data_IF_771375620999
#
_entry.id   IF_771375620999
#
_cell.length_a   1.000
_cell.length_b   1.000
_cell.length_c   1.000
_cell.angle_alpha   90.00
_cell.angle_beta   90.00
_cell.angle_gamma   90.00
#
_symmetry.space_group_name_H-M   'P 1'
#
loop_
_entity.id
_entity.type
_entity.pdbx_description
1 polymer ?
#
# COMPACT_ATOMS: atom_id res chain seq x y z
N UNK A 1 -98.70 35.09 -98.03
CA UNK A 1 -98.76 35.48 -96.69
C UNK A 1 -98.62 36.92 -96.82
N UNK A 2 -99.93 37.09 -95.49
CA UNK A 2 -100.24 38.23 -95.17
C UNK A 2 -98.96 39.39 -94.96
N UNK A 3 -98.36 39.91 -94.94
CA UNK A 3 -97.39 40.73 -94.02
C UNK A 3 -98.18 41.71 -93.43
N UNK A 4 -97.60 42.35 -92.15
CA UNK A 4 -98.52 43.35 -91.33
C UNK A 4 -97.73 44.59 -91.89
N UNK A 5 -98.54 45.57 -92.12
CA UNK A 5 -98.29 46.86 -92.39
C UNK A 5 -97.65 47.69 -91.71
N UNK A 6 -97.09 48.76 -91.92
CA UNK A 6 -96.57 49.69 -90.65
C UNK A 6 -97.16 50.20 -89.41
N UNK A 7 -98.45 49.86 -89.53
CA UNK A 7 -99.06 50.21 -88.61
C UNK A 7 -98.77 49.06 -87.44
N UNK A 8 -99.42 47.68 -87.85
CA UNK A 8 -99.19 46.28 -87.54
C UNK A 8 -97.74 46.19 -86.92
N UNK A 9 -96.96 46.30 -87.79
CA UNK A 9 -95.28 45.91 -86.72
C UNK A 9 -95.26 47.08 -85.78
N UNK A 10 -95.73 48.77 -86.25
CA UNK A 10 -95.40 48.65 -84.72
C UNK A 10 -96.34 48.91 -83.30
N UNK A 11 -97.26 48.60 -83.67
CA UNK A 11 -98.49 47.65 -82.63
C UNK A 11 -97.35 46.10 -82.11
N UNK A 12 -97.23 45.70 -82.48
CA UNK A 12 -96.11 44.82 -82.02
C UNK A 12 -95.25 44.92 -81.58
N UNK A 13 -94.37 45.99 -82.10
CA UNK A 13 -92.87 46.15 -81.36
C UNK A 13 -93.28 46.74 -80.11
N UNK A 14 -94.09 47.59 -80.23
CA UNK A 14 -95.35 48.24 -78.60
C UNK A 14 -95.79 47.15 -77.54
N UNK A 15 -95.94 45.87 -77.91
CA UNK A 15 -96.53 45.14 -76.91
C UNK A 15 -94.98 44.15 -76.93
N UNK A 16 -94.18 44.12 -77.52
CA UNK A 16 -93.17 42.96 -76.93
C UNK A 16 -92.54 44.12 -76.34
N UNK A 17 -92.24 45.19 -76.61
CA UNK A 17 -91.45 45.95 -75.27
C UNK A 17 -92.16 46.23 -74.24
N UNK A 18 -93.62 46.26 -73.73
CA UNK A 18 -94.68 45.94 -72.68
C UNK A 18 -94.16 45.08 -72.08
N UNK A 19 -93.86 43.89 -72.97
CA UNK A 19 -94.23 42.87 -71.92
C UNK A 19 -92.20 42.33 -71.31
N UNK A 20 -91.22 43.05 -72.19
CA UNK A 20 -90.15 42.54 -71.83
C UNK A 20 -89.90 43.70 -70.67
N UNK A 21 -90.53 44.66 -70.38
CA UNK A 21 -90.25 45.97 -69.55
C UNK A 21 -90.45 45.67 -67.81
N UNK A 22 -89.68 45.28 -67.42
CA UNK A 22 -89.84 44.95 -65.88
C UNK A 22 -89.74 43.35 -65.69
N UNK A 23 -89.20 42.70 -66.55
CA UNK A 23 -88.65 41.38 -66.86
C UNK A 23 -87.31 41.09 -65.75
N UNK A 24 -86.36 42.14 -65.49
CA UNK A 24 -85.23 42.37 -64.86
C UNK A 24 -86.16 42.99 -63.68
N UNK A 25 -86.01 42.62 -62.50
CA UNK A 25 -86.86 43.40 -61.38
C UNK A 25 -85.73 44.10 -60.81
N UNK A 26 -86.32 45.05 -60.70
CA UNK A 26 -85.21 46.63 -60.22
C UNK A 26 -85.53 47.25 -58.97
N UNK A 27 -86.51 46.01 -58.15
CA UNK A 27 -86.81 46.48 -56.51
C UNK A 27 -86.14 45.82 -56.14
N UNK A 28 -85.50 44.23 -56.12
CA UNK A 28 -84.36 43.60 -55.80
C UNK A 28 -82.88 43.94 -56.21
N UNK A 29 -82.06 43.57 -54.66
CA UNK A 29 -80.90 43.85 -54.50
C UNK A 29 -80.32 42.06 -54.80
N UNK A 30 -78.95 42.29 -55.54
CA UNK A 30 -77.61 41.04 -55.23
C UNK A 30 -76.82 41.95 -54.06
N UNK A 31 -76.80 41.43 -53.38
CA UNK A 31 -75.89 42.34 -52.34
C UNK A 31 -75.70 43.58 -51.75
N UNK A 32 -76.83 44.08 -52.04
CA UNK A 32 -76.72 45.52 -52.04
C UNK A 32 -76.48 46.15 -53.18
N UNK A 33 -76.47 45.82 -54.08
CA UNK A 33 -76.13 46.21 -55.90
C UNK A 33 -77.69 45.84 -56.61
N UNK A 34 -77.83 47.32 -57.24
CA UNK A 34 -79.30 47.33 -57.63
C UNK A 34 -79.24 46.36 -59.36
N UNK A 35 -80.26 45.92 -59.58
CA UNK A 35 -80.44 45.29 -61.03
C UNK A 35 -80.25 45.59 -62.16
N UNK A 36 -79.73 47.07 -62.62
CA UNK A 36 -80.13 47.78 -63.74
C UNK A 36 -78.77 48.06 -64.99
N UNK A 37 -78.21 46.85 -64.45
CA UNK A 37 -76.78 46.66 -65.59
C UNK A 37 -76.08 45.11 -64.96
N UNK A 38 -74.88 44.80 -65.75
CA UNK A 38 -74.38 43.71 -65.08
C UNK A 38 -73.72 43.93 -63.71
N UNK A 39 -73.73 42.73 -63.50
CA UNK A 39 -73.61 42.55 -61.46
C UNK A 39 -72.17 42.52 -61.53
N UNK A 40 -71.04 42.87 -60.95
CA UNK A 40 -69.45 42.65 -60.35
C UNK A 40 -69.75 42.43 -58.42
N UNK A 41 -69.19 41.29 -58.24
CA UNK A 41 -69.21 40.93 -56.91
C UNK A 41 -67.78 40.81 -56.63
N UNK A 42 -67.27 42.08 -55.56
CA UNK A 42 -66.14 41.62 -54.78
C UNK A 42 -66.20 40.53 -53.70
N UNK A 43 -64.97 40.27 -53.13
CA UNK A 43 -64.69 39.28 -52.26
C UNK A 43 -65.43 40.44 -50.81
N UNK A 44 -65.53 41.49 -51.00
CA UNK A 44 -65.99 42.54 -49.75
C UNK A 44 -67.33 42.28 -50.10
N UNK A 45 -68.58 42.13 -50.46
CA UNK A 45 -69.73 42.03 -50.54
C UNK A 45 -70.17 41.09 -50.35
N UNK A 46 -69.25 39.45 -50.64
CA UNK A 46 -69.68 38.48 -49.85
C UNK A 46 -69.14 38.17 -49.00
N UNK A 47 -68.69 38.83 -48.40
CA UNK A 47 -68.00 38.24 -46.93
C UNK A 47 -66.52 37.71 -47.30
N UNK A 48 -66.01 37.58 -48.25
CA UNK A 48 -65.20 36.76 -48.24
C UNK A 48 -63.82 36.79 -48.25
N UNK A 49 -62.49 35.87 -48.08
CA UNK A 49 -61.44 36.72 -48.29
C UNK A 49 -61.00 36.98 -49.91
N UNK A 50 -60.11 38.12 -50.03
CA UNK A 50 -59.48 38.05 -51.38
C UNK A 50 -58.73 37.11 -51.39
N UNK A 51 -58.54 37.11 -53.06
CA UNK A 51 -57.72 36.35 -53.23
C UNK A 51 -56.35 36.53 -53.36
N UNK A 52 -55.91 38.24 -53.19
CA UNK A 52 -54.67 38.76 -52.68
C UNK A 52 -54.42 38.96 -51.34
N UNK A 53 -55.17 38.43 -50.50
CA UNK A 53 -54.84 38.34 -48.99
C UNK A 53 -54.24 36.54 -48.55
N UNK A 54 -54.49 35.65 -49.39
CA UNK A 54 -54.45 34.25 -49.26
C UNK A 54 -52.97 34.31 -49.45
N UNK A 55 -52.16 33.97 -48.34
CA UNK A 55 -50.45 33.41 -48.48
C UNK A 55 -49.71 34.80 -48.50
N UNK A 56 -50.10 35.72 -48.23
CA UNK A 56 -49.50 37.03 -48.37
C UNK A 56 -49.18 37.42 -46.81
N UNK A 57 -47.76 38.41 -46.70
CA UNK A 57 -47.61 38.78 -45.43
C UNK A 57 -48.80 39.33 -44.86
N UNK A 58 -48.96 39.30 -43.68
CA UNK A 58 -50.26 40.41 -42.84
C UNK A 58 -51.69 39.96 -43.48
N UNK A 59 -51.77 38.79 -44.15
CA UNK A 59 -53.29 38.13 -44.82
C UNK A 59 -53.63 37.33 -44.02
N UNK A 60 -54.55 36.29 -44.91
CA UNK A 60 -54.72 35.09 -43.89
C UNK A 60 -53.90 33.74 -44.27
N UNK A 61 -53.20 32.93 -43.91
CA UNK A 61 -53.08 31.51 -43.90
C UNK A 61 -53.39 30.58 -44.77
N UNK A 62 -52.98 30.11 -45.80
CA UNK A 62 -53.47 28.99 -46.54
C UNK A 62 -53.06 27.85 -45.97
N UNK A 63 -53.99 26.52 -46.53
CA UNK A 63 -53.77 25.13 -46.45
C UNK A 63 -53.46 24.31 -47.46
N UNK A 64 -52.72 23.51 -47.35
CA UNK A 64 -52.34 22.43 -48.23
C UNK A 64 -53.17 21.00 -48.21
N UNK A 65 -53.22 20.39 -49.16
CA UNK A 65 -53.83 19.06 -49.46
C UNK A 65 -53.73 18.53 -48.31
N UNK A 66 -53.71 18.47 -46.85
CA UNK A 66 -53.98 17.78 -45.77
C UNK A 66 -54.59 18.72 -45.18
N UNK A 67 -54.40 19.98 -44.92
CA UNK A 67 -55.24 20.78 -44.49
C UNK A 67 -54.46 21.56 -43.19
N UNK A 68 -53.05 21.58 -43.68
CA UNK A 68 -51.63 22.24 -43.18
C UNK A 68 -51.36 23.60 -43.57
N UNK A 69 -50.66 24.46 -42.77
CA UNK A 69 -50.15 25.52 -43.23
C UNK A 69 -49.22 25.22 -44.03
N UNK A 70 -48.62 25.51 -45.34
CA UNK A 70 -47.29 25.54 -45.96
C UNK A 70 -46.39 25.95 -45.65
N UNK A 71 -44.97 24.96 -45.63
CA UNK A 71 -43.48 25.62 -45.00
C UNK A 71 -43.30 26.86 -45.18
N UNK A 72 -43.49 27.26 -46.83
CA UNK A 72 -43.24 28.36 -47.40
C UNK A 72 -43.97 29.65 -46.51
N UNK A 73 -44.92 29.62 -45.53
CA UNK A 73 -45.46 30.59 -45.24
C UNK A 73 -45.42 30.82 -43.40
N UNK A 74 -44.33 29.84 -43.10
CA UNK A 74 -44.17 29.43 -41.74
C UNK A 74 -42.57 30.08 -41.32
N UNK A 75 -42.27 30.87 -40.53
CA UNK A 75 -40.92 31.17 -40.29
C UNK A 75 -40.08 30.07 -40.68
N UNK A 76 -38.99 30.06 -40.46
CA UNK A 76 -37.66 29.42 -40.75
C UNK A 76 -37.18 28.53 -39.63
N UNK A 77 -37.68 29.53 -38.38
CA UNK A 77 -37.10 28.25 -36.91
C UNK A 77 -38.26 27.95 -36.64
N UNK A 78 -39.57 27.39 -37.18
CA UNK A 78 -40.86 26.33 -36.64
C UNK A 78 -40.08 25.06 -37.35
N UNK A 79 -39.02 25.05 -38.40
CA UNK A 79 -38.32 23.78 -39.16
C UNK A 79 -37.21 23.37 -38.66
N UNK A 80 -36.63 24.63 -38.04
CA UNK A 80 -34.87 24.37 -38.34
C UNK A 80 -33.77 23.66 -37.26
N UNK A 81 -34.02 22.24 -37.28
CA UNK A 81 -32.76 21.97 -36.47
C UNK A 81 -31.43 21.41 -37.78
N UNK A 82 -30.70 22.62 -37.36
CA UNK A 82 -29.49 22.47 -38.43
C UNK A 82 -28.44 21.44 -37.88
N UNK A 83 -28.17 20.48 -38.79
CA UNK A 83 -27.36 19.89 -38.37
C UNK A 83 -26.27 20.76 -39.38
N UNK A 84 -24.80 20.40 -38.92
CA UNK A 84 -23.31 20.77 -39.29
C UNK A 84 -22.11 20.70 -39.00
N UNK A 85 -21.31 21.16 -38.87
CA UNK A 85 -20.03 21.21 -38.44
C UNK A 85 -19.02 21.58 -37.46
N UNK A 86 -19.34 21.76 -36.30
CA UNK A 86 -18.97 23.29 -35.56
C UNK A 86 -16.71 23.06 -35.68
N UNK A 87 -16.56 23.62 -35.81
CA UNK A 87 -15.24 24.17 -35.86
C UNK A 87 -14.70 25.54 -35.73
N UNK A 88 -13.74 25.82 -34.54
CA UNK A 88 -13.62 27.81 -34.20
C UNK A 88 -14.67 28.55 -33.68
N UNK A 89 -16.00 28.08 -33.56
CA UNK A 89 -16.95 28.79 -32.89
C UNK A 89 -18.15 28.85 -33.60
N UNK A 90 -17.77 28.52 -35.18
CA UNK A 90 -18.77 28.27 -36.46
C UNK A 90 -19.62 27.38 -36.86
N UNK A 91 -20.50 27.60 -37.37
CA UNK A 91 -21.03 26.22 -37.71
C UNK A 91 -20.96 26.02 -39.41
N UNK A 92 -20.85 25.07 -39.74
CA UNK A 92 -20.46 24.50 -41.21
C UNK A 92 -21.33 23.43 -41.81
N UNK A 93 -21.84 23.38 -43.31
CA UNK A 93 -22.49 22.51 -43.51
C UNK A 93 -21.74 21.22 -44.01
N UNK A 94 -20.67 21.07 -44.33
CA UNK A 94 -19.64 20.10 -44.45
C UNK A 94 -18.21 20.24 -43.38
N UNK A 95 -17.75 18.67 -43.14
CA UNK A 95 -16.36 18.72 -42.54
C UNK A 95 -15.01 19.43 -42.97
N UNK A 96 -15.12 20.12 -44.41
CA UNK A 96 -14.15 20.63 -44.26
C UNK A 96 -14.38 22.63 -44.22
N UNK A 97 -15.26 22.77 -43.56
CA UNK A 97 -15.62 24.19 -43.06
C UNK A 97 -14.84 24.98 -44.10
N UNK A 98 -16.02 25.01 -45.60
CA UNK A 98 -15.67 26.16 -46.10
C UNK A 98 -17.06 26.75 -46.33
N UNK A 99 -18.09 26.40 -46.05
CA UNK A 99 -19.72 27.37 -46.18
C UNK A 99 -20.10 27.41 -44.69
N UNK A 100 -20.05 28.67 -44.33
CA UNK A 100 -20.35 28.80 -42.51
C UNK A 100 -21.74 29.00 -42.76
N UNK A 101 -22.49 28.45 -41.76
CA UNK A 101 -24.26 28.46 -41.62
C UNK A 101 -24.36 29.63 -40.96
N UNK A 102 -24.51 30.78 -40.82
CA UNK A 102 -25.13 31.72 -40.28
C UNK A 102 -26.05 31.49 -38.81
N UNK A 103 -25.65 32.17 -37.79
CA UNK A 103 -26.44 31.61 -36.86
C UNK A 103 -27.96 32.50 -36.52
N UNK A 104 -28.83 32.35 -36.65
CA UNK A 104 -30.07 32.30 -36.22
C UNK A 104 -30.97 32.70 -34.99
N UNK A 105 -31.66 33.23 -34.25
CA UNK A 105 -32.40 33.03 -33.36
C UNK A 105 -33.18 31.91 -33.19
N UNK A 106 -33.71 31.57 -31.94
CA UNK A 106 -34.88 30.06 -32.51
C UNK A 106 -34.15 28.85 -33.30
N UNK A 107 -33.35 28.81 -33.47
CA UNK A 107 -32.81 27.69 -34.36
C UNK A 107 -32.11 26.54 -33.24
N UNK A 108 -32.31 25.58 -33.27
CA UNK A 108 -31.21 24.52 -32.73
C UNK A 108 -30.63 23.82 -33.91
N UNK A 109 -29.11 23.92 -33.57
CA UNK A 109 -28.11 22.89 -34.04
C UNK A 109 -27.62 22.06 -33.18
N UNK A 110 -27.37 20.82 -34.35
CA UNK A 110 -26.33 19.76 -34.00
C UNK A 110 -25.52 19.74 -34.55
N UNK A 111 -24.05 19.71 -34.11
CA UNK A 111 -22.44 19.69 -34.73
C UNK A 111 -22.66 17.88 -34.83
N UNK A 112 -22.35 17.40 -35.46
CA UNK A 112 -22.27 16.20 -36.60
C UNK A 112 -21.40 15.50 -36.14
N UNK A 113 -19.91 16.16 -35.76
CA UNK A 113 -18.84 15.24 -35.23
C UNK A 113 -19.18 15.35 -34.01
N UNK A 114 -19.89 16.15 -32.79
CA UNK A 114 -19.90 15.65 -31.59
C UNK A 114 -21.01 15.55 -30.94
N UNK A 115 -22.20 15.13 -31.53
CA UNK A 115 -23.17 14.98 -31.12
C UNK A 115 -23.91 15.95 -30.55
N UNK A 116 -22.98 16.49 -30.50
CA UNK A 116 -24.03 17.96 -29.30
C UNK A 116 -24.81 18.93 -29.97
N UNK A 117 -26.01 19.48 -29.20
CA UNK A 117 -26.47 20.24 -29.29
C UNK A 117 -26.56 22.01 -29.03
N UNK A 118 -26.37 22.41 -29.76
CA UNK A 118 -26.40 24.14 -29.54
C UNK A 118 -28.08 24.85 -30.14
N UNK A 119 -27.66 26.11 -29.13
CA UNK A 119 -28.48 27.00 -29.54
C UNK A 119 -27.95 28.63 -29.64
N UNK A 120 -28.13 29.43 -30.47
CA UNK A 120 -27.83 30.64 -31.16
C UNK A 120 -28.39 31.60 -29.77
N UNK A 121 -27.07 32.14 -29.44
CA UNK A 121 -27.24 33.52 -28.21
C UNK A 121 -27.68 34.82 -28.99
N UNK A 122 -27.09 35.02 -29.88
CA UNK A 122 -27.45 35.93 -30.82
C UNK A 122 -25.84 36.51 -31.22
N UNK A 123 -25.09 36.24 -30.92
CA UNK A 123 -23.06 36.17 -30.62
C UNK A 123 -22.26 34.74 -30.67
N UNK A 124 -23.26 34.23 -30.05
CA UNK A 124 -22.12 32.51 -30.09
C UNK A 124 -23.10 31.25 -30.08
N UNK A 125 -22.31 30.55 -30.67
CA UNK A 125 -23.46 28.93 -30.22
C UNK A 125 -23.24 28.86 -28.66
N UNK A 126 -24.36 28.10 -28.02
CA UNK A 126 -24.23 27.96 -26.55
C UNK A 126 -24.59 26.52 -26.62
N UNK A 127 -23.53 25.72 -25.87
CA UNK A 127 -24.71 24.41 -25.74
C UNK A 127 -25.56 24.30 -25.20
N UNK A 128 -26.91 22.96 -25.46
CA UNK A 128 -27.93 23.43 -24.75
C UNK A 128 -28.59 22.28 -23.61
N UNK A 129 -27.19 21.07 -24.32
CA UNK A 129 -27.42 19.83 -23.38
C UNK A 129 -25.38 19.62 -23.10
N UNK A 130 -24.71 19.57 -22.45
CA UNK A 130 -23.64 19.48 -22.55
C UNK A 130 -24.04 18.09 -22.14
N UNK A 131 -22.78 16.90 -23.46
CA UNK A 131 -22.57 15.62 -23.13
C UNK A 131 -22.12 15.68 -21.76
N UNK A 132 -22.70 14.80 -20.80
CA UNK A 132 -22.52 13.81 -19.89
C UNK A 132 -20.99 14.12 -19.78
N UNK A 133 -20.41 14.78 -19.21
CA UNK A 133 -18.65 14.24 -18.62
C UNK A 133 -18.45 13.54 -17.91
N UNK A 134 -17.71 12.35 -18.53
CA UNK A 134 -17.08 11.21 -17.88
C UNK A 134 -15.79 11.68 -16.65
N UNK A 135 -15.85 11.35 -15.67
CA UNK A 135 -14.85 11.69 -14.80
C UNK A 135 -14.83 11.73 -13.11
N UNK A 136 -14.08 12.50 -12.03
CA UNK A 136 -14.22 12.01 -10.86
C UNK A 136 -14.49 13.24 -9.76
N UNK A 137 -15.05 14.77 -10.58
CA UNK A 137 -15.51 15.26 -10.03
C UNK A 137 -16.74 16.05 -9.64
N UNK A 138 -17.46 16.63 -9.30
CA UNK A 138 -18.68 17.07 -8.67
C UNK A 138 -19.64 17.35 -9.98
N UNK A 139 -19.07 17.81 -10.80
CA UNK A 139 -19.59 18.37 -12.39
C UNK A 139 -19.40 17.38 -13.54
N UNK A 140 -19.22 16.02 -13.24
CA UNK A 140 -18.78 14.91 -13.91
C UNK A 140 -19.79 13.53 -13.52
N UNK A 141 -20.38 12.27 -14.31
CA UNK A 141 -20.70 11.33 -14.20
C UNK A 141 -19.56 10.37 -14.36
N UNK A 142 -19.44 9.41 -12.96
CA UNK A 142 -18.35 8.00 -13.36
C UNK A 142 -18.74 7.29 -14.17
N UNK A 143 -17.63 6.76 -15.18
CA UNK A 143 -18.09 5.45 -16.17
C UNK A 143 -19.22 4.14 -15.27
N UNK A 144 -19.90 4.37 -16.35
CA UNK A 144 -20.84 3.04 -15.51
C UNK A 144 -20.50 1.70 -15.20
N UNK A 145 -18.67 1.48 -16.03
CA UNK A 145 -18.46 0.33 -15.14
C UNK A 145 -17.80 -0.13 -13.77
N UNK A 146 -17.70 1.53 -13.72
CA UNK A 146 -16.57 1.49 -12.05
C UNK A 146 -17.28 0.95 -10.86
N UNK A 147 -18.56 1.07 -10.82
CA UNK A 147 -19.27 -0.04 -9.40
C UNK A 147 -18.84 -1.70 -9.69
N UNK A 148 -19.16 -2.09 -10.87
CA UNK A 148 -18.66 -3.35 -11.02
C UNK A 148 -16.80 -3.43 -11.01
N UNK A 149 -16.22 -2.73 -11.46
CA UNK A 149 -14.62 -2.86 -11.60
C UNK A 149 -14.22 -2.26 -9.71
N UNK A 150 -15.18 -1.84 -8.44
CA UNK A 150 -14.97 -1.81 -7.35
C UNK A 150 -15.60 -3.04 -7.00
N UNK A 151 -16.24 -3.78 -7.10
CA UNK A 151 -17.17 -4.45 -6.59
C UNK A 151 -15.75 -5.98 -7.29
N UNK A 152 -15.50 -5.97 -8.04
CA UNK A 152 -14.44 -7.22 -8.81
C UNK A 152 -13.08 -6.88 -8.22
N UNK A 153 -12.59 -5.74 -7.86
CA UNK A 153 -11.37 -5.40 -6.97
C UNK A 153 -11.85 -5.54 -5.19
N UNK A 154 -13.02 -5.40 -4.97
CA UNK A 154 -13.52 -5.71 -3.53
C UNK A 154 -13.53 -7.25 -3.36
N UNK A 155 -13.65 -8.13 -4.09
CA UNK A 155 -13.53 -9.78 -3.76
C UNK A 155 -11.88 -10.44 -4.55
N UNK A 156 -11.44 -9.34 -5.15
CA UNK A 156 -9.64 -9.39 -5.16
C UNK A 156 -9.30 -9.89 -3.75
N UNK A 157 -8.43 -10.76 -3.64
CA UNK A 157 -7.72 -11.25 -2.68
C UNK A 157 -6.53 -10.03 -1.87
N UNK A 158 -6.80 -9.41 -1.21
CA UNK A 158 -5.88 -8.40 -0.77
C UNK A 158 -5.23 -8.47 0.50
N UNK A 159 -3.84 -8.64 -0.26
CA UNK A 159 -2.90 -9.03 0.62
C UNK A 159 -2.85 -10.73 0.94
N UNK A 160 -1.77 -11.21 0.29
CA UNK A 160 -1.83 -12.68 0.33
C UNK A 160 -2.54 -13.28 1.93
N UNK A 161 -2.95 -14.16 2.33
CA UNK A 161 -3.35 -14.61 4.03
C UNK A 161 -2.09 -14.85 4.60
N UNK A 162 -0.69 -14.97 4.44
CA UNK A 162 0.55 -15.54 4.86
C UNK A 162 1.21 -13.74 5.11
N UNK A 163 1.06 -12.77 4.60
CA UNK A 163 1.40 -11.36 5.26
C UNK A 163 1.56 -11.06 6.98
N UNK A 164 1.28 -11.80 7.58
CA UNK A 164 1.29 -11.68 8.64
C UNK A 164 3.05 -12.63 9.34
N UNK A 165 3.01 -13.24 7.73
CA UNK A 165 4.10 -14.24 8.48
C UNK A 165 5.82 -13.84 8.81
N UNK A 166 5.75 -12.71 8.25
CA UNK A 166 6.92 -11.77 8.65
C UNK A 166 6.91 -11.16 9.83
N UNK A 167 6.11 -11.17 10.85
CA UNK A 167 6.50 -10.51 12.60
C UNK A 167 6.73 -11.98 13.00
N UNK A 168 8.08 -12.26 13.03
CA UNK A 168 8.79 -13.06 13.68
C UNK A 168 8.63 -14.56 14.18
N UNK A 169 8.98 -15.78 13.68
CA UNK A 169 8.54 -17.05 14.39
C UNK A 169 9.74 -17.78 14.70
N UNK A 170 10.99 -17.68 13.75
CA UNK A 170 11.83 -18.92 14.13
C UNK A 170 13.34 -19.09 13.38
N UNK A 171 14.07 -19.01 14.64
CA UNK A 171 15.46 -19.08 14.18
C UNK A 171 15.76 -20.44 14.03
N UNK A 172 14.92 -21.34 14.48
CA UNK A 172 14.55 -22.93 13.67
C UNK A 172 14.36 -22.70 12.31
N UNK A 173 13.87 -22.21 11.25
CA UNK A 173 13.61 -22.32 10.46
C UNK A 173 14.38 -22.96 9.23
N UNK A 174 14.10 -23.91 8.63
CA UNK A 174 15.19 -25.01 7.83
C UNK A 174 15.17 -25.06 6.53
N UNK A 175 13.77 -24.41 6.05
CA UNK A 175 13.38 -23.91 4.53
C UNK A 175 13.93 -22.93 3.79
N UNK A 176 14.92 -22.94 2.80
CA UNK A 176 16.18 -22.27 2.04
C UNK A 176 15.17 -21.24 1.29
N UNK A 177 13.78 -21.42 1.04
CA UNK A 177 12.76 -21.08 0.06
C UNK A 177 11.57 -20.18 1.06
N UNK A 178 12.09 -20.10 2.02
CA UNK A 178 10.92 -19.46 2.96
C UNK A 178 11.33 -17.86 3.17
N UNK A 179 10.44 -17.04 3.19
CA UNK A 179 10.44 -15.68 3.37
C UNK A 179 11.25 -15.47 4.52
N UNK A 180 10.81 -16.33 5.79
CA UNK A 180 11.19 -16.39 6.93
C UNK A 180 12.40 -16.93 7.52
N UNK A 181 13.26 -17.42 6.16
CA UNK A 181 14.81 -18.19 6.14
C UNK A 181 15.68 -16.80 6.54
N UNK A 182 16.67 -16.67 7.59
CA UNK A 182 17.66 -16.01 7.47
C UNK A 182 18.77 -16.98 6.52
N UNK A 183 19.55 -16.17 5.51
CA UNK A 183 20.31 -16.83 4.97
C UNK A 183 21.83 -16.89 5.90
N UNK A 184 22.22 -16.54 6.64
CA UNK A 184 23.50 -16.33 7.34
C UNK A 184 23.14 -16.61 8.85
N UNK A 185 21.97 -17.48 8.86
CA UNK A 185 22.21 -17.89 10.65
C UNK A 185 23.44 -18.55 11.20
N UNK A 186 23.74 -17.78 12.53
CA UNK A 186 25.35 -18.60 13.36
C UNK A 186 24.78 -20.13 13.63
N UNK A 187 25.78 -20.59 12.83
CA UNK A 187 25.26 -22.45 13.45
C UNK A 187 25.52 -22.89 14.65
N UNK A 188 26.32 -21.45 15.42
CA UNK A 188 26.47 -21.27 16.87
C UNK A 188 26.71 -19.92 17.14
N UNK A 189 26.16 -19.97 18.15
CA UNK A 189 25.79 -18.36 18.98
C UNK A 189 27.06 -18.62 19.41
N UNK A 190 28.68 -17.41 19.44
CA UNK A 190 29.76 -17.52 19.71
C UNK A 190 29.55 -17.08 21.37
N UNK A 191 28.71 -16.76 21.94
CA UNK A 191 28.43 -17.01 23.74
C UNK A 191 26.78 -17.03 23.50
N UNK A 192 25.96 -17.78 24.25
CA UNK A 192 24.68 -18.19 24.47
C UNK A 192 24.82 -17.28 26.11
N UNK A 193 25.17 -16.28 26.25
CA UNK A 193 25.67 -15.61 26.92
C UNK A 193 26.27 -16.43 28.26
N UNK A 194 27.13 -17.15 27.70
CA UNK A 194 27.07 -18.66 28.89
C UNK A 194 26.71 -18.52 30.07
N UNK A 195 26.00 -19.53 30.64
CA UNK A 195 25.58 -19.46 31.94
C UNK A 195 26.69 -19.13 32.65
N UNK A 196 26.98 -18.26 33.28
CA UNK A 196 28.29 -18.00 34.00
C UNK A 196 28.78 -18.88 35.04
N UNK A 197 27.62 -20.11 35.34
CA UNK A 197 27.84 -20.98 36.36
C UNK A 197 29.07 -22.66 35.40
N UNK A 198 29.51 -22.16 34.45
CA UNK A 198 30.44 -22.94 34.18
C UNK A 198 31.66 -22.79 33.25
N UNK A 199 32.68 -23.41 33.55
CA UNK A 199 34.04 -23.24 32.67
C UNK A 199 34.59 -24.35 32.53
N UNK A 200 35.10 -24.54 31.06
CA UNK A 200 35.79 -25.97 31.01
C UNK A 200 35.14 -27.30 31.84
N UNK A 201 33.60 -27.30 31.80
CA UNK A 201 33.05 -28.11 32.26
C UNK A 201 32.91 -28.60 34.15
N UNK A 202 33.34 -27.67 34.60
CA UNK A 202 33.23 -27.14 36.14
C UNK A 202 32.34 -25.90 36.77
N UNK A 203 31.73 -26.39 37.53
CA UNK A 203 30.65 -24.91 38.18
C UNK A 203 31.37 -24.00 38.74
N UNK A 204 30.87 -22.64 38.75
CA UNK A 204 31.94 -21.27 39.25
C UNK A 204 30.78 -20.86 39.87
N UNK A 205 30.81 -21.19 41.29
CA UNK A 205 30.22 -20.68 42.58
C UNK A 205 30.15 -19.10 42.98
N UNK A 206 31.03 -18.78 42.47
CA UNK A 206 31.20 -17.10 42.50
C UNK A 206 32.22 -16.38 41.22
N UNK A 207 31.63 -15.41 40.75
CA UNK A 207 32.45 -14.30 40.08
C UNK A 207 33.39 -14.25 40.00
N UNK A 208 33.94 -14.60 38.81
CA UNK A 208 35.63 -15.11 38.30
C UNK A 208 36.13 -13.38 37.97
N UNK A 209 37.32 -13.24 39.01
CA UNK A 209 37.95 -11.65 38.57
C UNK A 209 38.72 -11.11 37.13
N UNK A 210 38.56 -10.24 37.29
CA UNK A 210 39.18 -10.20 35.78
C UNK A 210 40.73 -10.10 35.87
N UNK A 211 41.09 -11.09 34.63
CA UNK A 211 42.35 -11.61 34.55
C UNK A 211 42.80 -12.76 35.19
N UNK A 212 41.75 -13.41 35.52
CA UNK A 212 41.74 -15.16 36.06
C UNK A 212 42.75 -16.00 35.06
N UNK A 213 43.68 -16.61 35.70
CA UNK A 213 44.70 -17.41 34.60
C UNK A 213 43.82 -18.87 34.91
N UNK A 214 42.93 -19.46 33.79
CA UNK A 214 42.61 -21.12 34.45
C UNK A 214 43.83 -21.92 33.10
N UNK A 215 44.86 -21.92 34.14
CA UNK A 215 45.98 -23.14 33.35
C UNK A 215 46.26 -23.96 34.76
N UNK A 216 46.51 -25.43 34.24
CA UNK A 216 46.41 -26.03 34.79
C UNK A 216 48.18 -26.20 35.56
N UNK A 217 48.10 -25.85 36.99
CA UNK A 217 49.46 -25.54 37.69
C UNK A 217 50.07 -26.81 38.30
N UNK A 218 50.91 -26.81 37.04
CA UNK A 218 51.56 -28.12 37.63
C UNK A 218 52.94 -27.61 38.21
N UNK A 219 52.83 -28.60 39.35
CA UNK A 219 54.23 -28.21 40.10
C UNK A 219 55.35 -29.12 40.29
N UNK A 220 56.40 -28.68 39.89
CA UNK A 220 57.73 -29.52 39.08
C UNK A 220 58.19 -30.09 40.87
N UNK A 221 58.41 -31.75 40.26
CA UNK A 221 58.80 -32.53 42.13
C UNK A 221 59.82 -32.25 42.30
N UNK A 222 59.93 -31.79 43.63
CA UNK A 222 60.75 -31.46 44.64
C UNK A 222 61.99 -32.50 44.46
N UNK A 223 63.41 -31.98 43.84
CA UNK A 223 64.86 -32.96 44.25
C UNK A 223 66.05 -32.55 45.19
N UNK A 224 66.33 -33.51 45.87
CA UNK A 224 67.45 -33.21 46.97
C UNK A 224 68.38 -32.78 46.20
N UNK A 225 69.53 -31.95 47.33
CA UNK A 225 70.95 -31.95 46.93
C UNK A 225 71.35 -32.69 47.16
N UNK A 226 72.36 -32.96 45.88
CA UNK A 226 73.96 -33.76 46.72
C UNK A 226 75.36 -32.58 47.47
N UNK A 227 75.96 -34.00 47.60
CA UNK A 227 77.26 -33.40 48.14
C UNK A 227 77.70 -31.96 47.49
N UNK A 228 77.76 -31.78 45.93
CA UNK A 228 78.15 -31.01 44.88
C UNK A 228 77.10 -30.62 43.78
N UNK A 229 75.62 -30.30 44.15
CA UNK A 229 74.83 -29.90 43.48
C UNK A 229 74.02 -29.53 44.18
N UNK A 230 73.07 -27.98 44.01
CA UNK A 230 71.79 -27.97 44.41
C UNK A 230 71.20 -28.52 43.94
N UNK A 231 69.64 -29.10 45.17
CA UNK A 231 68.08 -29.31 44.87
C UNK A 231 67.16 -28.92 43.87
N UNK A 232 66.34 -29.06 43.53
CA UNK A 232 65.39 -28.36 42.74
C UNK A 232 64.21 -27.84 43.65
N UNK A 233 63.60 -26.48 43.31
CA UNK A 233 62.82 -26.03 44.43
C UNK A 233 61.58 -26.31 43.18
N UNK A 234 60.65 -27.35 44.24
CA UNK A 234 59.28 -27.86 43.90
C UNK A 234 57.89 -26.70 44.70
N UNK A 235 57.51 -26.85 45.50
CA UNK A 235 56.20 -26.08 46.35
C UNK A 235 57.78 -25.72 48.03
N UNK A 236 58.94 -26.15 47.85
CA UNK A 236 59.74 -25.69 49.06
C UNK A 236 61.09 -24.92 48.64
N UNK A 237 61.69 -24.39 49.17
CA UNK A 237 63.30 -23.71 49.00
C UNK A 237 63.97 -24.98 48.50
N UNK A 238 64.47 -24.52 47.20
CA UNK A 238 65.65 -25.58 46.79
C UNK A 238 67.20 -26.09 47.66
N UNK A 239 67.36 -27.17 48.14
CA UNK A 239 68.19 -26.72 49.18
C UNK A 239 69.94 -26.64 48.34
N UNK A 240 70.48 -25.97 49.17
CA UNK A 240 72.34 -26.08 48.98
C UNK A 240 72.86 -26.97 48.54
N UNK A 241 73.98 -26.70 47.57
CA UNK A 241 74.87 -28.15 47.32
C UNK A 241 75.06 -28.56 48.74
N UNK A 242 75.63 -29.71 49.16
CA UNK A 242 75.94 -30.11 50.35
C UNK A 242 74.63 -30.61 51.65
N UNK A 243 73.65 -29.71 51.13
CA UNK A 243 72.51 -30.26 51.93
C UNK A 243 71.85 -31.46 52.19
N UNK A 244 72.72 -32.49 51.76
CA UNK A 244 71.76 -33.72 51.27
C UNK A 244 71.30 -34.41 52.77
N UNK A 245 71.58 -33.92 53.75
CA UNK A 245 71.72 -34.80 55.07
C UNK A 245 70.54 -33.89 56.19
N UNK A 246 70.15 -32.74 55.19
CA UNK A 246 69.25 -31.82 55.92
C UNK A 246 67.70 -31.73 56.06
N UNK A 247 67.26 -31.32 56.89
CA UNK A 247 65.58 -30.91 57.06
C UNK A 247 64.78 -29.84 57.05
N UNK A 248 63.36 -29.77 56.14
CA UNK A 248 63.19 -28.15 56.75
C UNK A 248 62.47 -28.18 57.47
N UNK A 249 62.89 -26.90 57.80
CA UNK A 249 62.11 -26.42 58.94
C UNK A 249 60.87 -25.66 58.30
N UNK A 250 59.63 -25.43 59.70
CA UNK A 250 58.20 -24.65 59.48
C UNK A 250 58.94 -23.42 59.18
N UNK A 251 59.88 -22.73 59.74
CA UNK A 251 60.29 -21.30 59.25
C UNK A 251 61.00 -21.41 57.45
N UNK A 252 60.86 -22.36 57.11
CA UNK A 252 61.66 -22.44 55.38
C UNK A 252 62.72 -22.70 55.30
N UNK A 253 63.67 -22.93 56.74
CA UNK A 253 65.23 -23.06 56.27
C UNK A 253 65.71 -24.23 56.15
N UNK A 254 66.89 -24.82 56.02
CA UNK A 254 67.28 -25.98 55.91
C UNK A 254 68.57 -26.34 56.81
N UNK A 255 68.26 -27.29 57.66
CA UNK A 255 68.64 -27.40 59.44
C UNK A 255 69.72 -28.97 59.39
N UNK A 256 70.49 -29.17 60.09
CA UNK A 256 71.18 -30.30 60.28
C UNK A 256 70.51 -31.01 61.50
N UNK A 257 70.36 -32.43 61.47
CA UNK A 257 69.80 -32.77 62.80
C UNK A 257 70.24 -32.92 63.99
N UNK A 258 69.79 -32.37 64.89
CA UNK A 258 71.24 -32.43 66.36
C UNK A 258 71.38 -33.38 67.07
N UNK A 259 72.73 -33.81 67.21
CA UNK A 259 73.38 -35.20 67.41
C UNK A 259 73.11 -35.50 69.01
N UNK A 260 72.54 -36.31 69.14
CA UNK A 260 71.55 -36.59 70.82
C UNK A 260 72.96 -36.98 71.41
N UNK A 261 73.88 -36.29 72.67
CA UNK A 261 74.83 -36.81 73.04
C UNK A 261 74.58 -37.36 74.44
N UNK A 262 74.75 -38.52 75.13
CA UNK A 262 74.53 -39.10 76.34
C UNK A 262 75.68 -39.09 77.44
N UNK A 263 75.09 -38.55 78.29
CA UNK A 263 75.95 -38.70 79.67
C UNK A 263 76.80 -40.12 79.85
N UNK A 264 77.72 -39.51 80.70
CA UNK A 264 78.40 -41.25 81.22
C UNK A 264 78.24 -41.70 82.14
N UNK A 265 77.65 -43.03 82.41
CA UNK A 265 76.84 -44.19 83.43
C UNK A 265 78.19 -43.64 84.50
N UNK A 266 77.03 -43.10 85.74
CA UNK A 266 77.80 -42.92 86.99
C UNK A 266 76.95 -44.11 87.95
N UNK A 267 78.08 -44.34 89.29
CA UNK A 267 77.19 -45.19 89.94
C UNK A 267 75.61 -44.58 90.96
N UNK A 268 75.82 -42.79 90.74
CA UNK A 268 74.66 -42.39 91.12
C UNK A 268 73.67 -41.51 89.98
N UNK A 269 73.45 -41.88 88.75
CA UNK A 269 72.87 -41.44 87.34
C UNK A 269 73.38 -42.42 85.85
N UNK A 270 72.05 -42.79 85.90
CA UNK A 270 72.00 -43.37 84.48
C UNK A 270 72.69 -42.55 83.52
N UNK A 271 73.57 -43.49 82.49
CA UNK A 271 74.23 -43.18 81.05
C UNK A 271 73.09 -43.87 80.05
N UNK A 272 74.48 -44.64 79.22
CA UNK A 272 73.80 -45.36 78.54
C UNK A 272 73.63 -46.53 79.13
N UNK A 273 74.33 -47.00 80.43
CA UNK A 273 73.34 -48.23 81.52
C UNK A 273 72.91 -47.56 82.71
N UNK A 274 72.37 -48.36 83.14
CA UNK A 274 71.86 -47.82 84.73
C UNK A 274 72.40 -47.51 84.99
N UNK A 275 72.36 -46.62 86.53
CA UNK A 275 73.32 -46.34 87.61
C UNK A 275 73.27 -47.98 88.42
N UNK A 276 72.37 -48.62 88.54
CA UNK A 276 72.39 -49.55 89.51
C UNK A 276 73.51 -50.91 89.07
N UNK A 277 73.76 -51.15 87.55
CA UNK A 277 74.74 -51.92 86.45
C UNK A 277 75.87 -51.52 86.86
N UNK A 278 76.03 -49.90 86.98
CA UNK A 278 77.39 -49.84 87.17
C UNK A 278 77.79 -50.09 88.13
N UNK A 279 76.91 -49.36 89.39
CA UNK A 279 77.44 -49.76 90.74
C UNK A 279 77.47 -51.72 91.03
N UNK A 280 76.85 -52.65 90.18
CA UNK A 280 77.16 -53.75 90.30
C UNK A 280 78.47 -54.00 89.16
N UNK A 281 78.77 -53.29 88.36
CA UNK A 281 80.11 -53.53 87.94
C UNK A 281 81.54 -52.71 88.50
N UNK A 282 81.38 -52.07 88.81
CA UNK A 282 82.32 -51.38 90.32
C UNK A 282 82.45 -52.23 91.31
N UNK A 283 81.45 -52.51 91.66
CA UNK A 283 81.28 -53.60 92.99
C UNK A 283 82.59 -55.24 92.94
N UNK A 284 82.45 -55.32 91.36
CA UNK A 284 83.03 -56.76 91.67
C UNK A 284 84.62 -56.36 91.62
N UNK A 285 85.09 -57.06 93.04
CA UNK A 285 86.55 -57.00 93.12
C UNK A 285 87.29 -58.73 92.54
N UNK A 286 88.74 -58.50 92.55
CA UNK A 286 89.26 -59.51 92.00
C UNK A 286 89.08 -61.09 92.63
N UNK A 287 88.82 -62.05 92.70
CA UNK A 287 89.07 -63.06 93.89
C UNK A 287 90.48 -63.41 94.37
N UNK A 288 90.55 -63.31 95.61
CA UNK A 288 91.81 -63.51 96.23
C UNK A 288 92.50 -65.07 95.87
N UNK A 289 93.64 -65.20 96.13
CA UNK A 289 94.27 -65.96 95.48
C UNK A 289 93.84 -67.40 96.88
N UNK A 290 93.62 -67.01 97.85
CA UNK A 290 92.91 -67.75 99.31
C UNK A 290 91.45 -68.48 99.04
N UNK A 291 90.93 -67.35 98.19
CA UNK A 291 89.15 -67.76 97.77
C UNK A 291 89.64 -68.56 96.20
N UNK A 292 90.29 -68.55 95.37
CA UNK A 292 90.30 -69.29 94.60
C UNK A 292 90.74 -70.63 94.65
N UNK A 293 91.85 -71.14 95.98
CA UNK A 293 92.09 -72.35 96.23
C UNK A 293 91.32 -72.86 97.22
N UNK A 294 90.49 -71.84 97.70
CA UNK A 294 88.78 -72.66 98.96
C UNK A 294 88.33 -73.08 97.87
N UNK A 295 87.91 -72.60 96.47
CA UNK A 295 87.43 -73.53 95.29
C UNK A 295 87.30 -74.22 94.55
N UNK A 296 89.06 -74.54 94.41
CA UNK A 296 89.57 -75.47 93.91
C UNK A 296 90.17 -76.89 94.57
N UNK A 297 89.82 -76.35 95.85
CA UNK A 297 90.27 -78.07 97.22
C UNK A 297 88.39 -77.98 97.27
N UNK A 298 87.69 -77.64 96.77
CA UNK A 298 86.00 -78.49 97.02
C UNK A 298 85.49 -78.89 95.93
#
# INVERSE_FOLDING_TARGET
MAFLDAGGVEHLWTKVKELLNGKVSTGRKINGKALTADITLSAADVSAIPAAQKGAAGGVAELDSGGKVPAAQLPSYVDDVVEGYLSSGKFYKESAHTTEIAGESGKIYIDITSGKTYRWSGTAYVVVSETLALGETASTAYRGDRGKTAYDHSLAAHAPANAEQNVQSDWAATDTGSDSYIKNKPTSMPANGGNAATVGGHTVAVDVPAGAKFTDTTYSTFKGATASAAGGAGLVPAPAAGAQSKYLRADGSWASPANTTYGTATQSANGLMSAADKKKLDGLVPMTNAEIDAILNS
#
